data_IF_897447174664
#
_entry.id   IF_897447174664
#
_cell.length_a   1.000
_cell.length_b   1.000
_cell.length_c   1.000
_cell.angle_alpha   90.00
_cell.angle_beta   90.00
_cell.angle_gamma   90.00
#
_symmetry.space_group_name_H-M   'P 1'
#
loop_
_entity.id
_entity.type
_entity.pdbx_description
1 polymer ?
#
# COMPACT_ATOMS: atom_id res chain seq x y z
N UNK A 1 -0.99 2.87 -58.19
CA UNK A 1 -0.53 4.19 -57.64
C UNK A 1 -1.34 4.22 -56.57
N UNK A 2 -2.42 3.61 -56.57
CA UNK A 2 -3.18 3.86 -55.43
C UNK A 2 -3.28 2.88 -54.07
N UNK A 3 -2.36 1.84 -54.42
CA UNK A 3 -1.57 0.73 -53.37
C UNK A 3 -1.15 1.66 -52.05
N UNK A 4 -0.38 2.49 -52.69
CA UNK A 4 0.80 2.80 -51.54
C UNK A 4 0.04 3.58 -50.65
N UNK A 5 -0.45 4.41 -51.09
CA UNK A 5 -1.62 5.11 -49.83
C UNK A 5 -2.03 4.42 -48.64
N UNK A 6 -3.59 3.56 -49.28
CA UNK A 6 -4.18 2.42 -48.87
C UNK A 6 -3.69 1.62 -47.55
N UNK A 7 -1.98 0.94 -47.66
CA UNK A 7 -0.96 0.58 -47.37
C UNK A 7 -0.87 1.36 -45.89
N UNK A 8 -0.30 2.81 -46.70
CA UNK A 8 0.16 3.90 -45.46
C UNK A 8 -0.87 3.64 -44.44
N UNK A 9 -2.41 3.70 -45.03
CA UNK A 9 -3.57 4.38 -43.48
C UNK A 9 -3.46 2.91 -42.89
N UNK A 10 -3.88 1.99 -43.21
CA UNK A 10 -3.91 0.54 -42.71
C UNK A 10 -2.75 0.32 -41.68
N UNK A 11 -1.61 0.38 -42.35
CA UNK A 11 -0.22 0.98 -41.22
C UNK A 11 -0.45 1.66 -39.87
N UNK A 12 -0.99 2.76 -40.40
CA UNK A 12 -1.09 4.25 -39.60
C UNK A 12 -2.41 3.72 -38.33
N UNK A 13 -3.47 3.19 -38.78
CA UNK A 13 -4.70 2.94 -38.10
C UNK A 13 -4.03 1.74 -37.01
N UNK A 14 -3.33 0.99 -37.37
CA UNK A 14 -2.57 -0.52 -36.62
C UNK A 14 -1.70 0.47 -35.52
N UNK A 15 -0.79 1.11 -35.87
CA UNK A 15 0.40 1.75 -34.97
C UNK A 15 -0.75 2.58 -33.94
N UNK A 16 -1.99 3.25 -34.20
CA UNK A 16 -2.44 4.05 -33.49
C UNK A 16 -3.43 3.21 -32.52
N UNK A 17 -4.30 2.12 -33.05
CA UNK A 17 -4.68 1.25 -32.69
C UNK A 17 -4.23 0.35 -31.12
N UNK A 18 -2.38 -0.01 -31.41
CA UNK A 18 -1.84 -0.38 -30.53
C UNK A 18 -1.29 0.38 -29.67
N UNK A 19 -1.19 2.15 -29.76
CA UNK A 19 -0.74 2.37 -28.71
C UNK A 19 -1.96 3.33 -27.74
N UNK A 20 -3.21 3.12 -28.20
CA UNK A 20 -4.71 3.18 -27.34
C UNK A 20 -4.40 1.92 -26.40
N UNK A 21 -3.70 1.21 -27.09
CA UNK A 21 -4.16 -0.02 -25.91
C UNK A 21 -3.25 -0.57 -24.48
N UNK A 22 -2.25 0.93 -24.97
CA UNK A 22 -1.08 1.12 -23.56
C UNK A 22 -1.72 2.11 -23.18
N UNK A 23 -2.81 2.84 -23.00
CA UNK A 23 -3.11 3.79 -22.24
C UNK A 23 -3.35 3.19 -21.27
N UNK A 24 -3.14 2.90 -19.80
CA UNK A 24 -3.92 2.35 -18.50
C UNK A 24 -4.40 3.47 -17.61
N UNK A 25 -5.68 3.10 -17.18
CA UNK A 25 -6.31 4.08 -16.13
C UNK A 25 -6.20 3.63 -15.07
N UNK A 26 -5.89 4.55 -14.32
CA UNK A 26 -5.90 3.80 -12.85
C UNK A 26 -7.25 4.16 -11.70
N UNK A 27 -7.69 3.10 -11.49
CA UNK A 27 -8.95 3.59 -10.67
C UNK A 27 -9.03 3.97 -9.29
N UNK A 28 -9.93 4.32 -8.66
CA UNK A 28 -9.36 5.23 -7.25
C UNK A 28 -9.43 3.94 -6.07
N UNK A 29 -9.74 3.12 -6.40
CA UNK A 29 -9.41 1.86 -4.84
C UNK A 29 -7.91 1.25 -5.36
N UNK A 30 -7.11 1.96 -6.15
CA UNK A 30 -5.97 1.28 -6.43
C UNK A 30 -4.72 2.01 -6.68
N UNK A 31 -3.69 2.02 -7.01
CA UNK A 31 -2.63 2.52 -6.98
C UNK A 31 -1.58 1.64 -8.49
N UNK A 32 -1.43 2.81 -9.33
CA UNK A 32 -0.99 1.94 -10.44
C UNK A 32 0.60 2.24 -10.48
N UNK A 33 0.94 1.21 -10.30
CA UNK A 33 2.78 1.20 -10.13
C UNK A 33 3.27 0.85 -11.72
N UNK A 34 4.17 1.91 -12.10
CA UNK A 34 4.95 1.69 -13.24
C UNK A 34 6.12 1.10 -12.71
N UNK A 35 6.64 0.29 -13.01
CA UNK A 35 8.54 0.24 -13.12
C UNK A 35 8.71 -0.11 -13.89
N UNK A 36 10.53 -0.21 -14.27
CA UNK A 36 11.03 -0.49 -15.16
C UNK A 36 11.95 0.84 -15.39
N UNK A 37 12.52 1.29 -16.62
CA UNK A 37 12.94 2.19 -17.16
C UNK A 37 12.21 3.78 -16.89
N UNK A 38 12.01 4.47 -15.68
CA UNK A 38 11.39 5.72 -15.34
C UNK A 38 11.37 6.55 -15.51
N UNK A 39 13.24 6.71 -15.78
CA UNK A 39 14.11 7.95 -15.58
C UNK A 39 14.22 8.64 -14.33
N UNK A 40 13.78 8.52 -13.39
CA UNK A 40 13.64 9.05 -11.86
C UNK A 40 13.58 8.34 -10.93
N UNK A 41 13.53 6.98 -10.95
CA UNK A 41 13.67 6.18 -9.75
C UNK A 41 13.21 4.86 -10.61
N UNK A 42 12.87 3.49 -9.46
CA UNK A 42 12.73 2.48 -9.62
C UNK A 42 11.35 2.01 -9.88
N UNK A 43 10.27 2.84 -9.43
CA UNK A 43 9.15 3.16 -10.19
C UNK A 43 8.67 4.03 -9.74
N UNK A 44 7.03 4.35 -10.64
CA UNK A 44 6.29 5.75 -10.77
C UNK A 44 5.31 5.28 -10.05
N UNK A 45 4.63 5.57 -9.29
CA UNK A 45 3.43 5.35 -8.49
C UNK A 45 2.19 6.45 -8.85
N UNK A 46 1.18 6.14 -9.36
CA UNK A 46 -0.29 6.93 -9.52
C UNK A 46 -1.10 6.45 -8.87
N UNK A 47 -2.17 7.54 -8.25
CA UNK A 47 -3.05 7.41 -7.58
C UNK A 47 -4.35 8.20 -8.53
N UNK A 48 -5.40 7.91 -9.08
CA UNK A 48 -5.94 8.42 -10.05
C UNK A 48 -5.64 8.73 -11.76
N UNK A 49 -6.55 8.93 -12.86
CA UNK A 49 -6.16 9.38 -13.53
C UNK A 49 -5.32 8.18 -14.64
N UNK A 50 -4.42 8.25 -15.50
CA UNK A 50 -3.79 7.28 -16.17
C UNK A 50 -2.86 7.64 -16.79
N UNK A 51 -1.71 6.24 -17.34
CA UNK A 51 -0.47 6.75 -17.32
C UNK A 51 -0.40 6.26 -18.94
N UNK A 52 0.63 6.43 -19.83
CA UNK A 52 0.58 5.81 -20.97
C UNK A 52 2.36 5.01 -20.30
N UNK A 53 2.08 3.72 -20.74
CA UNK A 53 2.89 2.38 -20.38
C UNK A 53 3.92 1.89 -21.84
N UNK A 54 5.23 2.58 -21.86
CA UNK A 54 6.14 1.89 -22.78
C UNK A 54 6.11 0.70 -22.74
N UNK A 55 5.80 -0.12 -23.95
CA UNK A 55 5.97 -1.66 -24.22
C UNK A 55 7.69 -1.78 -24.19
N UNK A 56 8.00 -3.19 -23.25
CA UNK A 56 9.33 -3.33 -23.48
C UNK A 56 10.55 -2.48 -22.40
N UNK A 57 9.96 -1.94 -22.05
CA UNK A 57 11.07 -0.75 -21.41
C UNK A 57 10.43 -0.80 -19.65
N UNK A 58 9.05 -0.85 -19.92
CA UNK A 58 8.17 -0.38 -18.69
C UNK A 58 7.09 -1.75 -18.39
N UNK A 59 6.86 -2.21 -17.21
CA UNK A 59 5.55 -2.69 -17.05
C UNK A 59 5.29 -2.22 -15.60
N UNK A 60 3.98 -2.94 -15.35
CA UNK A 60 3.15 -1.97 -14.33
C UNK A 60 2.12 -2.90 -13.46
N UNK A 61 1.93 -2.82 -12.38
CA UNK A 61 0.93 -3.37 -11.09
C UNK A 61 0.39 -2.91 -11.01
N UNK A 62 -1.01 -2.99 -10.25
CA UNK A 62 -1.93 -2.51 -9.33
C UNK A 62 -1.57 -2.88 -7.58
N UNK A 63 -1.50 -2.09 -7.07
CA UNK A 63 -1.53 -2.17 -5.68
C UNK A 63 -3.32 -2.15 -4.78
N UNK A 64 -3.73 -2.74 -4.06
CA UNK A 64 -4.72 -2.09 -3.90
C UNK A 64 -5.21 -1.21 -2.49
N UNK A 65 -6.00 -0.47 -2.52
CA UNK A 65 -5.67 0.62 -1.68
C UNK A 65 -6.85 -0.17 -0.15
N UNK A 66 -7.74 -1.21 -0.43
CA UNK A 66 -8.63 -1.60 0.68
C UNK A 66 -8.33 -1.99 1.93
N UNK A 67 -8.85 -1.15 2.47
CA UNK A 67 -8.46 -1.18 4.15
C UNK A 67 -8.50 -2.68 4.64
N UNK A 68 -7.53 -3.31 5.22
CA UNK A 68 -7.34 -4.39 5.66
C UNK A 68 -7.99 -4.29 7.64
N UNK A 69 -8.93 -5.36 7.75
CA UNK A 69 -9.04 -5.24 9.23
C UNK A 69 -8.11 -6.67 9.71
N UNK A 70 -7.70 -6.03 10.85
CA UNK A 70 -6.49 -7.09 11.24
C UNK A 70 -7.52 -6.95 12.99
N UNK A 71 -7.75 -8.82 13.21
CA UNK A 71 -7.48 -8.57 15.04
C UNK A 71 -6.36 -9.00 15.68
N UNK A 72 -5.67 -8.17 16.82
CA UNK A 72 -4.92 -8.18 17.51
C UNK A 72 -5.48 -8.67 18.78
N UNK A 73 -5.58 -9.62 19.55
CA UNK A 73 -5.87 -10.54 20.52
C UNK A 73 -4.30 -10.66 21.42
N UNK A 74 -4.03 -9.51 22.03
CA UNK A 74 -2.62 -9.61 22.99
C UNK A 74 -3.29 -10.38 23.91
N UNK A 75 -2.17 -11.73 24.72
CA UNK A 75 -2.69 -12.50 25.57
C UNK A 75 -1.52 -12.05 26.33
N UNK A 76 -1.54 -11.96 27.80
CA UNK A 76 -0.53 -11.88 28.74
C UNK A 76 0.50 -11.14 28.43
N UNK A 77 0.37 -9.90 28.04
CA UNK A 77 1.01 -8.59 27.65
C UNK A 77 1.65 -8.27 29.33
N UNK A 78 3.12 -7.43 29.59
CA UNK A 78 3.46 -7.28 30.56
C UNK A 78 3.26 -5.22 30.37
N UNK A 79 2.50 -4.45 31.53
CA UNK A 79 2.70 -3.99 31.64
C UNK A 79 3.67 -2.81 32.44
N UNK A 80 4.38 -1.75 32.29
CA UNK A 80 5.07 -1.09 33.11
C UNK A 80 5.15 -1.51 34.71
N UNK A 81 4.29 -2.22 34.98
CA UNK A 81 3.88 -2.68 36.30
C UNK A 81 4.20 -4.25 36.87
N UNK A 82 4.69 -4.46 35.41
CA UNK A 82 5.30 -6.27 35.58
C UNK A 82 3.58 -7.31 35.12
N UNK A 83 2.59 -5.98 35.66
CA UNK A 83 1.31 -7.46 35.44
C UNK A 83 0.57 -7.45 34.14
N UNK A 84 0.12 -9.10 34.39
CA UNK A 84 -0.36 -9.54 32.95
C UNK A 84 -1.70 -8.86 32.48
N UNK A 85 -1.64 -7.94 30.73
CA UNK A 85 -3.19 -7.93 31.27
C UNK A 85 -3.44 -8.31 29.85
N UNK A 86 -4.69 -8.26 29.18
CA UNK A 86 -5.13 -9.05 27.93
C UNK A 86 -6.25 -7.86 27.04
N UNK A 87 -5.15 -7.45 26.30
CA UNK A 87 -5.86 -6.24 25.11
C UNK A 87 -6.27 -6.51 24.08
N UNK A 88 -7.55 -7.42 23.86
CA UNK A 88 -8.29 -7.53 22.63
C UNK A 88 -8.64 -6.42 21.71
N UNK A 89 -7.90 -6.20 20.68
CA UNK A 89 -8.13 -4.97 19.62
C UNK A 89 -8.50 -5.22 18.58
N UNK A 90 -9.00 -4.30 17.40
CA UNK A 90 -9.22 -4.83 16.07
C UNK A 90 -8.17 -2.90 15.56
N UNK A 91 -7.68 -3.18 14.82
CA UNK A 91 -7.13 -2.20 14.08
C UNK A 91 -8.09 -2.68 12.34
N UNK A 92 -7.59 -1.42 11.63
CA UNK A 92 -7.91 -1.48 10.44
C UNK A 92 -6.63 -0.65 9.94
N UNK A 93 -6.36 -0.98 8.74
CA UNK A 93 -5.03 -0.54 8.28
C UNK A 93 -4.76 -0.28 6.88
N UNK A 94 -4.45 0.16 6.38
CA UNK A 94 -4.74 1.11 4.61
C UNK A 94 -3.21 1.78 3.87
N UNK A 95 -3.38 1.53 2.82
CA UNK A 95 -1.75 2.26 2.30
C UNK A 95 -2.27 3.84 1.98
N UNK A 96 -1.10 4.89 2.70
CA UNK A 96 -1.36 6.05 2.66
C UNK A 96 -1.34 6.48 0.85
N UNK A 97 -2.19 7.29 0.46
CA UNK A 97 -2.10 8.56 -1.02
C UNK A 97 -1.10 9.29 -0.92
N UNK A 98 -0.33 9.08 0.11
CA UNK A 98 0.69 10.34 0.25
C UNK A 98 2.09 10.04 -0.66
N UNK A 99 2.29 11.28 -1.44
CA UNK A 99 3.42 10.49 -2.08
C UNK A 99 4.36 9.64 -1.96
N UNK A 100 5.11 9.96 -0.88
CA UNK A 100 6.46 9.30 -0.29
C UNK A 100 5.88 8.30 0.27
N UNK A 101 4.62 8.08 0.80
CA UNK A 101 4.52 7.02 1.71
C UNK A 101 3.85 5.86 0.30
N UNK A 102 3.44 6.10 -0.45
CA UNK A 102 2.89 5.36 -1.57
C UNK A 102 3.80 4.67 -2.61
N UNK A 103 5.31 5.49 -2.55
CA UNK A 103 6.33 5.02 -3.19
C UNK A 103 7.09 3.97 -2.23
N UNK A 104 7.21 4.56 -0.92
CA UNK A 104 7.55 3.25 0.12
C UNK A 104 6.79 1.82 -0.60
N UNK A 105 5.48 2.09 -0.34
CA UNK A 105 4.97 1.09 -0.29
C UNK A 105 5.08 0.26 -1.14
N UNK A 106 5.14 1.02 -2.54
CA UNK A 106 4.96 0.53 -3.62
C UNK A 106 6.24 -0.57 -3.73
N UNK A 107 7.12 -0.18 -3.30
CA UNK A 107 8.74 -0.92 -3.61
C UNK A 107 8.63 -1.95 -2.34
N UNK A 108 7.90 -2.35 -1.46
CA UNK A 108 8.06 -3.05 -0.24
C UNK A 108 6.78 -4.09 -0.29
N UNK A 109 5.45 -3.40 -0.72
CA UNK A 109 4.77 -4.27 -1.12
C UNK A 109 4.20 -5.07 -2.30
N UNK A 110 4.39 -4.35 -3.58
CA UNK A 110 4.55 -4.72 -4.88
C UNK A 110 4.92 -6.49 -4.78
N UNK A 111 3.82 -7.27 -5.76
CA UNK A 111 4.40 -8.55 -5.39
C UNK A 111 3.74 -9.15 -4.83
N UNK A 112 3.47 -8.90 -3.57
CA UNK A 112 2.93 -9.36 -2.17
C UNK A 112 1.62 -9.68 -2.28
N UNK A 113 0.97 -11.51 -1.72
CA UNK A 113 -0.49 -11.30 -1.92
C UNK A 113 -1.23 -10.44 -0.68
N UNK A 114 -2.72 -10.23 -0.70
CA UNK A 114 -3.21 -9.60 0.21
C UNK A 114 -3.17 -10.41 1.58
N UNK A 115 -2.61 -11.94 1.66
CA UNK A 115 -2.60 -12.32 3.14
C UNK A 115 -1.37 -11.87 3.68
N UNK A 116 -0.05 -11.97 2.68
CA UNK A 116 1.19 -12.13 3.10
C UNK A 116 1.30 -10.78 3.99
N UNK A 117 0.90 -9.31 2.80
CA UNK A 117 0.66 -8.14 3.22
C UNK A 117 0.04 -7.93 4.69
N UNK A 118 -1.25 -8.58 4.87
CA UNK A 118 -2.19 -8.86 6.25
C UNK A 118 -1.09 -9.32 7.61
N UNK A 119 -0.42 -10.26 7.48
CA UNK A 119 0.12 -10.85 7.68
C UNK A 119 1.53 -10.49 8.35
N UNK A 120 2.12 -9.90 7.75
CA UNK A 120 3.23 -8.61 7.58
C UNK A 120 2.72 -7.26 8.75
N UNK A 121 1.43 -6.99 8.56
CA UNK A 121 1.03 -5.64 9.31
C UNK A 121 0.88 -6.19 10.26
N UNK A 122 0.10 -7.42 11.09
CA UNK A 122 -0.53 -8.01 11.98
C UNK A 122 1.16 -8.30 13.21
N UNK A 123 1.93 -9.01 12.39
CA UNK A 123 3.10 -9.25 12.73
C UNK A 123 3.85 -7.53 13.45
N UNK A 124 4.15 -6.37 12.55
CA UNK A 124 4.03 -5.27 13.37
C UNK A 124 3.41 -4.64 14.54
N UNK A 125 2.35 -4.94 13.95
CA UNK A 125 1.39 -4.54 15.20
C UNK A 125 1.19 -5.35 16.34
N UNK A 126 1.26 -6.62 16.50
CA UNK A 126 2.03 -6.90 17.74
C UNK A 126 3.20 -6.38 18.08
N UNK A 127 4.00 -6.32 17.61
CA UNK A 127 5.74 -5.73 17.97
C UNK A 127 5.05 -4.17 18.78
N UNK A 128 4.64 -3.10 18.26
CA UNK A 128 4.20 -2.06 18.72
C UNK A 128 3.04 -2.13 19.61
N UNK A 129 2.50 -3.07 20.09
CA UNK A 129 1.19 -3.36 20.65
C UNK A 129 1.79 -3.47 22.35
N UNK A 130 2.84 -4.65 21.74
CA UNK A 130 3.60 -4.64 23.35
C UNK A 130 4.88 -3.70 23.81
N UNK A 131 5.06 -2.90 23.05
CA UNK A 131 6.22 -1.78 23.47
C UNK A 131 5.32 -0.80 23.97
N UNK A 132 4.10 -0.26 23.41
CA UNK A 132 2.95 0.61 24.52
C UNK A 132 2.56 0.13 25.46
N UNK A 133 2.17 -1.18 25.65
CA UNK A 133 1.40 -1.72 27.16
C UNK A 133 2.75 -1.95 27.77
N UNK A 134 3.88 -2.17 27.51
CA UNK A 134 5.12 -2.18 28.40
C UNK A 134 5.60 -0.65 29.30
N UNK A 135 5.04 0.28 28.30
CA UNK A 135 5.74 1.84 28.60
C UNK A 135 4.43 1.94 29.36
N UNK A 136 3.08 1.56 29.46
CA UNK A 136 1.95 2.64 30.06
C UNK A 136 1.71 1.49 31.41
N UNK A 137 1.34 2.25 32.26
CA UNK A 137 0.57 1.35 34.04
C UNK A 137 -1.23 1.36 33.53
N UNK A 138 -1.07 0.38 34.45
CA UNK A 138 -2.57 -0.50 34.20
C UNK A 138 -3.87 0.69 33.99
N UNK A 139 -3.78 1.89 35.32
CA UNK A 139 -4.07 3.29 34.98
C UNK A 139 -4.08 3.99 33.99
N UNK A 140 -3.56 4.04 33.43
CA UNK A 140 -3.20 4.97 32.09
C UNK A 140 -4.01 3.82 30.60
N UNK A 141 -3.78 2.93 30.68
CA UNK A 141 -4.35 1.31 30.22
C UNK A 141 -6.00 1.47 30.49
N UNK A 142 -6.79 2.23 31.27
CA UNK A 142 -8.13 2.27 31.42
C UNK A 142 -8.66 3.56 31.86
N UNK A 143 -7.83 3.92 32.35
CA UNK A 143 -8.15 5.73 31.91
C UNK A 143 -8.56 6.33 30.84
N UNK A 144 -7.10 6.33 30.05
CA UNK A 144 -6.95 7.07 28.97
C UNK A 144 -6.59 6.54 27.57
N UNK A 145 -8.46 5.82 27.20
CA UNK A 145 -8.25 5.06 25.94
C UNK A 145 -7.65 5.77 24.73
N UNK A 146 -7.83 7.35 24.72
CA UNK A 146 -7.28 8.30 23.89
C UNK A 146 -5.91 8.37 23.42
N UNK A 147 -5.26 8.38 24.74
CA UNK A 147 -3.67 8.58 24.70
C UNK A 147 -2.76 7.09 23.97
N UNK A 148 -3.82 5.82 24.53
CA UNK A 148 -3.33 4.47 24.03
C UNK A 148 -3.17 4.45 22.37
N UNK A 149 -4.60 5.13 22.03
CA UNK A 149 -4.92 4.84 20.48
C UNK A 149 -3.55 6.20 19.98
N UNK A 150 -3.31 7.24 20.16
CA UNK A 150 -2.49 8.18 19.95
C UNK A 150 -0.86 7.72 19.72
N UNK A 151 -0.81 7.22 20.73
CA UNK A 151 0.63 6.37 21.16
C UNK A 151 0.82 5.42 20.10
N UNK A 152 -0.59 4.49 19.94
CA UNK A 152 0.18 3.07 18.82
C UNK A 152 0.31 3.89 17.65
N UNK A 153 -0.98 4.75 17.42
CA UNK A 153 -1.03 5.71 16.02
C UNK A 153 0.65 6.08 15.43
N UNK A 154 1.22 7.18 16.17
CA UNK A 154 2.08 7.38 16.63
C UNK A 154 3.39 6.55 16.12
N UNK A 155 3.64 5.35 16.90
CA UNK A 155 4.29 3.96 16.45
C UNK A 155 3.94 3.32 15.42
N UNK A 156 3.19 3.31 14.97
CA UNK A 156 2.54 2.53 13.08
C UNK A 156 2.94 3.45 12.48
N UNK A 157 2.26 4.54 11.99
CA UNK A 157 2.57 5.17 11.61
C UNK A 157 4.29 5.48 10.54
N UNK A 158 4.42 4.45 10.48
CA UNK A 158 5.98 4.38 9.58
C UNK A 158 5.92 5.04 8.02
#
# INVERSE_FOLDING_TARGET
MVELPIILIIVAVVIASALLKRYRRCPSDKILVVYGSTGKGSAKCVHGGGVFVWPIIQDYAYLNLTPISIEANLTNALSRQNIRVDVPCRFTVGISTEPDSMNNAAERLLGLSANDIQDMARDILFGQLRLVIASMSIEELNQDRDAFQENIKKNVEI
#
